data_IF_993571802427
#
_entry.id   IF_993571802427
#
_cell.length_a   1.000
_cell.length_b   1.000
_cell.length_c   1.000
_cell.angle_alpha   90.00
_cell.angle_beta   90.00
_cell.angle_gamma   90.00
#
_symmetry.space_group_name_H-M   'P 1'
#
loop_
_entity.id
_entity.type
_entity.pdbx_description
1 polymer ?
#
# COMPACT_ATOMS: atom_id res chain seq x y z
N UNK A 1 2.62 -11.61 38.35
CA UNK A 1 2.61 -11.04 37.02
C UNK A 1 3.87 -10.99 36.28
N UNK A 2 3.98 -11.14 34.62
CA UNK A 2 5.50 -11.18 34.72
C UNK A 2 5.32 -9.68 33.98
N UNK A 3 6.33 -8.82 34.30
CA UNK A 3 6.77 -7.14 33.56
C UNK A 3 6.68 -7.41 32.03
N UNK A 4 5.62 -7.13 31.43
CA UNK A 4 5.77 -6.53 30.35
C UNK A 4 6.08 -5.25 29.74
N UNK A 5 7.28 -5.36 29.65
CA UNK A 5 7.62 -3.76 28.77
C UNK A 5 7.35 -3.41 27.32
N UNK A 6 6.64 -2.77 26.93
CA UNK A 6 6.23 -2.20 25.27
C UNK A 6 7.47 -2.18 24.38
N UNK A 7 8.44 -1.37 25.02
CA UNK A 7 9.76 -1.37 24.43
C UNK A 7 10.44 -2.48 23.86
N UNK A 8 10.49 -3.36 24.51
CA UNK A 8 11.00 -4.99 24.39
C UNK A 8 10.27 -5.64 23.43
N UNK A 9 8.81 -5.38 23.81
CA UNK A 9 7.87 -6.37 22.90
C UNK A 9 8.15 -5.32 21.01
N UNK A 10 8.33 -4.87 21.21
CA UNK A 10 8.32 -3.82 19.95
C UNK A 10 9.91 -4.08 19.20
N UNK A 11 10.98 -3.95 19.97
CA UNK A 11 12.11 -4.43 19.40
C UNK A 11 11.88 -6.47 18.99
N UNK A 12 10.91 -7.23 19.66
CA UNK A 12 10.93 -8.66 19.13
C UNK A 12 9.94 -8.85 17.89
N UNK A 13 9.16 -7.44 17.56
CA UNK A 13 8.24 -7.15 16.80
C UNK A 13 9.30 -7.10 15.48
N UNK A 14 9.93 -6.30 15.59
CA UNK A 14 10.69 -5.98 14.74
C UNK A 14 11.93 -6.61 14.29
N UNK A 15 12.41 -7.71 15.60
CA UNK A 15 13.49 -8.62 14.63
C UNK A 15 12.47 -9.31 14.15
N UNK A 16 10.85 -9.87 14.36
CA UNK A 16 10.17 -10.92 13.21
C UNK A 16 10.16 -10.23 12.04
N UNK A 17 9.94 -8.91 11.24
CA UNK A 17 9.42 -8.32 10.61
C UNK A 17 11.32 -8.35 9.63
N UNK A 18 12.30 -7.82 10.18
CA UNK A 18 13.78 -7.46 9.65
C UNK A 18 14.21 -8.62 9.46
N UNK A 19 14.37 -9.92 10.25
CA UNK A 19 14.51 -11.08 10.23
C UNK A 19 15.74 -10.91 10.89
N UNK A 20 16.96 -10.53 11.14
CA UNK A 20 17.93 -10.04 11.88
C UNK A 20 18.10 -9.47 12.61
N UNK A 21 18.85 -9.18 13.47
CA UNK A 21 19.35 -9.14 14.80
C UNK A 21 19.97 -7.19 13.92
N UNK A 22 21.18 -7.19 13.03
CA UNK A 22 21.29 -6.19 12.70
C UNK A 22 20.38 -5.00 11.49
N UNK A 23 19.46 -5.73 11.07
CA UNK A 23 18.73 -5.07 10.53
C UNK A 23 17.67 -4.62 11.52
N UNK A 24 17.07 -4.85 12.72
CA UNK A 24 16.53 -4.51 13.87
C UNK A 24 17.36 -3.34 14.42
N UNK A 25 18.34 -3.53 14.59
CA UNK A 25 18.77 -2.54 15.34
C UNK A 25 18.99 -1.21 14.33
N UNK A 26 19.19 -1.08 12.68
CA UNK A 26 19.01 -0.18 11.94
C UNK A 26 17.38 0.70 11.85
N UNK A 27 16.61 0.28 11.87
CA UNK A 27 15.42 0.05 12.40
C UNK A 27 15.21 0.84 13.21
N UNK A 28 15.59 0.57 14.16
CA UNK A 28 15.15 1.30 15.49
C UNK A 28 16.50 1.91 16.38
N UNK A 29 16.92 2.63 15.13
CA UNK A 29 18.06 3.55 15.81
C UNK A 29 18.95 3.18 17.07
N UNK A 30 19.26 1.93 17.37
CA UNK A 30 20.02 0.84 18.09
C UNK A 30 21.35 0.24 17.55
N UNK A 31 22.08 -0.24 18.49
CA UNK A 31 22.93 -0.95 18.57
C UNK A 31 23.02 -2.33 18.21
N UNK A 32 23.70 -3.39 17.55
CA UNK A 32 22.96 -4.45 17.44
C UNK A 32 22.99 -5.32 19.36
N UNK A 33 23.89 -5.08 19.39
CA UNK A 33 24.52 -5.64 21.09
C UNK A 33 22.96 -4.98 22.27
N UNK A 34 22.54 -3.83 21.81
CA UNK A 34 21.61 -3.46 22.97
C UNK A 34 20.59 -3.64 22.25
N UNK A 35 20.24 -4.34 21.01
CA UNK A 35 19.06 -5.09 20.42
C UNK A 35 19.42 -6.63 21.31
N UNK A 36 19.87 -6.98 21.25
CA UNK A 36 20.57 -8.28 21.79
C UNK A 36 20.59 -8.41 23.13
N UNK A 37 20.43 -7.76 23.81
CA UNK A 37 20.52 -7.48 25.45
C UNK A 37 19.47 -7.23 25.54
N UNK A 38 18.20 -6.41 25.25
CA UNK A 38 16.84 -6.53 25.55
C UNK A 38 16.49 -7.40 25.35
N UNK A 39 16.25 -8.13 24.25
CA UNK A 39 15.42 -9.50 24.05
C UNK A 39 16.04 -10.77 25.07
N UNK A 40 17.46 -10.67 25.47
CA UNK A 40 18.03 -11.62 26.59
C UNK A 40 16.59 -10.91 27.85
N UNK A 41 17.36 -9.70 27.93
CA UNK A 41 16.08 -9.42 29.17
C UNK A 41 15.03 -10.06 29.42
N UNK A 42 14.19 -9.53 27.83
CA UNK A 42 12.86 -10.00 27.86
C UNK A 42 12.13 -11.47 28.03
N UNK A 43 13.49 -12.46 27.73
CA UNK A 43 13.29 -13.90 27.62
C UNK A 43 13.53 -13.96 29.83
N UNK A 44 14.45 -13.80 30.08
CA UNK A 44 14.60 -13.43 31.91
C UNK A 44 13.27 -13.18 32.76
N UNK A 45 12.97 -12.42 31.64
CA UNK A 45 11.56 -11.57 32.25
C UNK A 45 10.34 -12.43 32.42
N UNK A 46 10.15 -12.98 30.90
CA UNK A 46 8.97 -13.66 30.85
C UNK A 46 9.08 -15.29 30.89
N UNK A 47 10.64 -15.83 31.24
CA UNK A 47 10.84 -16.71 32.03
C UNK A 47 11.27 -18.01 30.58
N UNK A 48 11.34 -17.65 29.56
CA UNK A 48 11.17 -18.45 28.27
C UNK A 48 12.46 -17.96 27.49
N UNK A 49 12.42 -18.99 26.77
CA UNK A 49 13.38 -18.62 25.43
C UNK A 49 12.78 -18.71 24.68
N UNK A 50 13.15 -16.59 23.99
CA UNK A 50 12.17 -16.32 22.71
C UNK A 50 13.28 -16.33 21.35
N UNK A 51 14.28 -16.60 21.55
CA UNK A 51 15.08 -16.56 20.50
C UNK A 51 16.14 -18.41 20.58
N UNK A 52 15.70 -18.43 19.22
CA UNK A 52 16.88 -19.82 18.77
C UNK A 52 18.15 -19.95 17.86
N UNK A 53 19.62 -19.75 18.76
CA UNK A 53 20.63 -20.19 17.22
C UNK A 53 20.49 -21.07 16.54
N UNK A 54 20.35 -20.60 15.11
CA UNK A 54 20.69 -21.46 13.77
C UNK A 54 21.62 -20.91 12.85
N UNK A 55 22.61 -22.13 13.70
CA UNK A 55 24.11 -21.26 12.61
C UNK A 55 24.26 -19.60 12.76
N UNK A 56 24.77 -19.04 12.14
CA UNK A 56 24.64 -17.31 12.11
C UNK A 56 23.39 -16.42 12.49
N UNK A 57 22.26 -16.77 12.68
CA UNK A 57 20.86 -16.59 12.01
C UNK A 57 20.88 -17.05 13.74
N UNK A 58 19.16 -15.85 14.03
CA UNK A 58 18.57 -16.32 15.23
C UNK A 58 17.09 -16.67 14.79
N UNK A 59 16.36 -17.79 15.29
CA UNK A 59 15.08 -17.94 14.80
C UNK A 59 14.19 -17.81 15.79
N UNK A 60 13.05 -17.23 16.11
CA UNK A 60 12.07 -17.04 16.79
C UNK A 60 11.34 -18.60 17.48
N UNK A 61 11.22 -18.68 18.84
CA UNK A 61 10.76 -19.45 18.91
C UNK A 61 9.10 -19.87 19.24
N UNK A 62 8.59 -20.57 19.26
CA UNK A 62 7.21 -21.44 19.77
C UNK A 62 6.80 -20.23 20.75
N UNK A 63 7.35 -19.87 22.00
CA UNK A 63 7.12 -19.08 22.67
C UNK A 63 7.38 -17.59 22.70
N UNK A 64 8.30 -17.55 21.29
CA UNK A 64 8.03 -16.06 21.17
C UNK A 64 6.79 -15.29 20.26
N UNK A 65 6.88 -16.63 19.08
CA UNK A 65 5.57 -16.22 18.25
C UNK A 65 3.73 -16.10 19.38
N UNK A 66 4.30 -16.94 20.37
CA UNK A 66 2.69 -16.71 21.06
C UNK A 66 3.10 -15.17 21.95
N UNK A 67 4.07 -14.83 22.43
CA UNK A 67 4.40 -13.44 23.15
C UNK A 67 4.13 -12.66 21.95
N UNK A 68 4.45 -12.45 20.48
CA UNK A 68 4.14 -11.60 19.60
C UNK A 68 2.49 -11.68 19.40
N UNK A 69 1.69 -12.48 19.36
CA UNK A 69 0.30 -12.75 19.23
C UNK A 69 -0.60 -11.82 20.37
N UNK A 70 -0.07 -12.22 21.91
CA UNK A 70 -0.48 -10.75 22.49
C UNK A 70 -0.17 -9.74 22.41
N UNK A 71 0.96 -9.57 22.03
CA UNK A 71 1.96 -7.93 22.08
C UNK A 71 0.94 -7.18 20.90
N UNK A 72 0.99 -7.97 19.95
CA UNK A 72 -0.19 -7.09 18.80
C UNK A 72 -1.38 -6.33 19.51
N UNK A 73 -2.38 -7.42 20.12
CA UNK A 73 -3.33 -7.09 21.08
C UNK A 73 -3.34 -5.56 22.17
N UNK A 74 -1.82 -5.68 22.63
CA UNK A 74 -1.33 -4.70 23.11
C UNK A 74 -1.31 -3.16 22.48
N UNK A 75 -0.70 -3.88 21.42
CA UNK A 75 -0.07 -2.62 20.50
C UNK A 75 -1.35 -1.74 19.90
N UNK A 76 -2.53 -2.51 19.30
CA UNK A 76 -3.95 -2.38 18.91
C UNK A 76 -4.46 -1.70 20.33
N UNK A 77 -4.40 -1.97 21.29
CA UNK A 77 -4.63 -1.14 22.49
C UNK A 77 -4.41 0.53 22.73
N UNK A 78 -2.31 0.23 22.97
CA UNK A 78 -2.12 1.50 22.30
C UNK A 78 -2.29 3.00 21.53
N UNK A 79 -2.92 2.20 20.34
CA UNK A 79 -3.25 2.89 19.32
C UNK A 79 -4.25 3.64 19.50
N UNK A 80 -5.60 2.55 20.13
CA UNK A 80 -6.97 3.56 20.50
C UNK A 80 -6.57 4.24 21.48
N UNK A 81 -6.12 4.55 22.08
CA UNK A 81 -5.69 5.17 23.73
C UNK A 81 -5.41 6.59 22.69
N UNK A 82 -4.12 6.39 21.94
CA UNK A 82 -3.30 7.81 21.20
C UNK A 82 -4.42 8.16 20.58
N UNK A 83 -5.34 7.46 19.41
CA UNK A 83 -6.32 8.19 18.86
C UNK A 83 -7.55 9.07 19.76
N UNK A 84 -7.72 8.15 20.71
CA UNK A 84 -8.58 8.40 21.70
C UNK A 84 -8.43 10.17 22.36
N UNK A 85 -7.34 9.96 22.83
CA UNK A 85 -6.85 11.04 23.37
C UNK A 85 -6.84 12.08 22.88
N UNK A 86 -6.17 12.02 21.16
CA UNK A 86 -5.93 13.05 20.05
C UNK A 86 -7.13 13.57 19.94
N UNK A 87 -8.35 12.49 19.74
CA UNK A 87 -9.98 12.97 19.90
C UNK A 87 -10.29 13.82 21.22
N UNK A 88 -9.76 13.60 21.97
CA UNK A 88 -10.24 14.46 23.20
C UNK A 88 -9.82 15.86 23.24
N UNK A 89 -8.40 16.19 22.68
CA UNK A 89 -7.45 17.13 22.89
C UNK A 89 -7.81 18.16 21.95
N UNK A 90 -8.40 17.18 20.66
CA UNK A 90 -8.53 18.53 19.49
C UNK A 90 -9.67 18.57 18.72
N UNK A 91 -10.53 17.87 20.08
CA UNK A 91 -12.24 17.65 19.31
C UNK A 91 -12.24 17.16 17.77
N UNK A 92 -13.33 17.27 16.55
CA UNK A 92 -13.27 17.19 15.51
C UNK A 92 -12.21 17.79 14.51
N UNK A 93 -10.99 17.93 15.59
CA UNK A 93 -9.47 18.65 14.42
C UNK A 93 -8.13 17.48 14.80
N UNK A 94 -7.79 17.33 13.61
CA UNK A 94 -6.38 16.50 13.16
C UNK A 94 -6.02 16.40 12.40
N UNK A 95 -4.33 16.16 12.56
CA UNK A 95 -3.87 15.90 10.88
C UNK A 95 -3.97 14.50 11.22
N UNK A 96 -3.86 14.11 9.81
CA UNK A 96 -3.95 12.48 9.19
C UNK A 96 -2.49 12.41 8.08
N UNK A 97 -1.51 11.87 8.45
CA UNK A 97 -0.41 11.57 7.33
C UNK A 97 -0.95 10.79 6.50
N UNK A 98 -1.35 10.99 5.45
CA UNK A 98 -2.08 9.61 4.06
C UNK A 98 -0.52 9.85 2.88
N UNK A 99 -0.24 8.19 3.32
CA UNK A 99 0.78 7.57 1.74
C UNK A 99 -0.46 7.20 0.77
N UNK A 100 0.27 7.48 -0.39
CA UNK A 100 -0.56 7.35 -1.99
C UNK A 100 0.41 7.33 -2.86
N UNK A 101 -0.06 6.12 -3.45
CA UNK A 101 0.69 6.17 -5.00
C UNK A 101 0.14 7.73 -5.81
N UNK A 102 0.65 7.59 -6.59
CA UNK A 102 0.91 8.79 -7.58
C UNK A 102 -0.74 8.95 -8.60
N UNK A 103 -1.30 8.57 -9.10
CA UNK A 103 -2.66 8.26 -9.55
C UNK A 103 -3.84 8.46 -7.96
N UNK A 104 -3.78 8.06 -6.99
CA UNK A 104 -4.50 8.30 -5.81
C UNK A 104 -4.30 9.42 -5.83
N UNK A 105 -3.60 10.16 -5.69
CA UNK A 105 -3.21 11.68 -5.27
C UNK A 105 -4.45 12.50 -5.91
N UNK A 106 -4.29 12.79 -6.87
CA UNK A 106 -5.18 13.51 -7.64
C UNK A 106 -6.83 13.16 -8.05
N UNK A 107 -6.97 11.39 -7.66
CA UNK A 107 -8.21 11.11 -7.93
C UNK A 107 -8.82 10.71 -6.66
N UNK A 108 -8.45 10.82 -5.46
CA UNK A 108 -8.76 10.44 -4.56
C UNK A 108 -8.58 11.24 -3.72
N UNK A 109 -7.33 11.43 -3.04
CA UNK A 109 -7.03 12.24 -2.16
C UNK A 109 -7.22 13.73 -1.80
N UNK A 110 -7.07 14.27 -3.49
CA UNK A 110 -7.64 15.71 -3.93
C UNK A 110 -9.07 16.26 -3.43
N UNK A 111 -9.88 15.63 -4.05
CA UNK A 111 -10.91 15.47 -3.71
C UNK A 111 -11.80 15.68 -2.31
N UNK A 112 -10.98 14.06 -1.84
CA UNK A 112 -11.58 14.15 -0.35
C UNK A 112 -10.97 15.85 0.47
N UNK A 113 -9.91 15.87 0.84
CA UNK A 113 -9.56 17.20 1.06
C UNK A 113 -9.96 18.38 0.84
N UNK A 114 -10.18 18.41 -1.00
CA UNK A 114 -11.25 19.71 -1.10
C UNK A 114 -12.68 19.35 -0.09
N UNK A 115 -13.32 18.54 -0.31
CA UNK A 115 -14.65 17.87 0.45
C UNK A 115 -14.53 18.45 2.11
N UNK A 116 -13.05 17.78 2.73
CA UNK A 116 -12.80 18.27 4.03
C UNK A 116 -12.76 19.69 4.69
N UNK A 117 -12.19 20.40 3.84
CA UNK A 117 -12.18 21.71 4.02
C UNK A 117 -13.40 22.54 4.89
N UNK A 118 -13.95 22.54 4.15
CA UNK A 118 -15.61 22.64 3.81
C UNK A 118 -16.27 22.41 5.05
N UNK A 119 -16.09 20.95 4.94
CA UNK A 119 -17.39 19.65 5.79
C UNK A 119 -16.57 19.22 7.37
N UNK A 120 -15.22 19.38 7.49
CA UNK A 120 -14.33 19.37 8.88
C UNK A 120 -13.26 20.14 8.47
N UNK A 121 -12.92 21.46 8.86
CA UNK A 121 -12.50 22.31 8.61
C UNK A 121 -10.87 22.28 9.61
N UNK A 122 -11.54 21.48 10.90
CA UNK A 122 -10.30 21.44 11.91
C UNK A 122 -9.64 19.69 11.53
N UNK A 123 -10.07 19.22 10.72
CA UNK A 123 -9.21 18.21 10.01
C UNK A 123 -8.02 18.17 8.85
N UNK A 124 -6.46 18.27 9.57
CA UNK A 124 -5.55 18.70 8.37
C UNK A 124 -5.30 17.35 7.90
N UNK A 125 -4.99 17.50 6.48
CA UNK A 125 -4.33 16.02 5.84
C UNK A 125 -2.98 16.50 5.37
N UNK A 126 -1.96 16.12 5.26
CA UNK A 126 -0.49 15.81 4.85
C UNK A 126 -0.62 14.48 3.89
N UNK A 127 -0.15 14.84 2.32
CA UNK A 127 0.04 14.22 1.56
C UNK A 127 1.44 13.44 1.15
N UNK A 128 1.80 12.20 1.70
CA UNK A 128 3.10 11.92 0.75
C UNK A 128 2.79 11.00 -0.26
N UNK A 129 3.30 11.16 -1.12
CA UNK A 129 3.12 10.16 -2.22
C UNK A 129 4.18 9.14 -2.21
N UNK A 130 3.66 7.89 -2.10
CA UNK A 130 4.55 6.62 -1.88
C UNK A 130 4.00 5.54 -2.88
N UNK A 131 4.71 4.53 -3.05
CA UNK A 131 4.65 3.31 -3.58
C UNK A 131 3.80 2.41 -2.85
N UNK A 132 3.09 1.47 -3.12
CA UNK A 132 2.45 0.52 -2.19
C UNK A 132 3.16 -0.10 -1.16
N UNK A 133 4.35 -0.75 -1.44
CA UNK A 133 4.93 -1.35 -0.46
C UNK A 133 5.52 -0.84 0.75
N UNK A 134 6.44 0.66 0.40
CA UNK A 134 6.54 1.78 1.25
C UNK A 134 5.53 2.42 2.12
N UNK A 135 4.40 2.79 1.22
CA UNK A 135 3.48 3.18 1.85
C UNK A 135 2.86 2.30 3.78
N UNK A 136 3.11 0.82 3.08
CA UNK A 136 2.61 -0.06 4.28
C UNK A 136 4.40 -0.28 5.36
N UNK A 137 5.22 0.19 4.75
CA UNK A 137 6.28 0.34 6.19
C UNK A 137 6.24 1.70 6.42
N UNK A 138 6.29 2.77 6.26
CA UNK A 138 5.49 3.87 6.65
C UNK A 138 4.75 3.76 7.19
N UNK A 139 2.90 3.15 7.40
CA UNK A 139 2.28 2.90 8.09
C UNK A 139 2.27 1.68 9.49
N UNK A 140 3.50 1.22 9.32
CA UNK A 140 3.67 0.24 10.35
C UNK A 140 4.60 0.94 11.05
N UNK A 141 5.63 1.93 10.43
CA UNK A 141 6.49 2.66 11.62
C UNK A 141 5.94 3.77 12.09
N UNK A 142 4.34 3.89 11.67
CA UNK A 142 3.73 5.17 12.42
C UNK A 142 4.08 6.69 11.72
N UNK A 143 5.11 6.54 10.85
CA UNK A 143 5.24 7.83 9.90
C UNK A 143 3.53 8.32 9.17
N UNK A 144 3.50 7.50 8.61
CA UNK A 144 1.59 7.57 7.95
C UNK A 144 0.63 7.07 8.94
N UNK A 145 -0.67 7.81 8.64
CA UNK A 145 -1.99 7.18 9.37
C UNK A 145 -2.70 6.24 8.64
N UNK A 146 -2.69 6.77 7.30
CA UNK A 146 -3.53 5.85 6.17
C UNK A 146 -2.67 5.78 5.04
N UNK A 147 -2.76 4.62 4.72
CA UNK A 147 -1.65 4.44 3.01
C UNK A 147 -2.99 3.73 2.47
N UNK A 148 -2.57 4.37 1.17
CA UNK A 148 -3.52 3.86 -0.25
C UNK A 148 -2.33 2.79 -0.98
N UNK A 149 -3.28 2.14 -1.53
CA UNK A 149 -2.50 0.75 -1.91
C UNK A 149 -3.27 0.28 -3.31
N UNK A 150 -2.38 -0.91 -4.03
CA UNK A 150 -3.00 -1.62 -4.99
C UNK A 150 -3.16 -2.94 -4.93
N UNK A 151 -3.83 -3.47 -5.16
CA UNK A 151 -4.02 -5.23 -5.59
C UNK A 151 -4.52 -5.53 -6.59
N UNK A 152 -3.60 -6.92 -7.19
CA UNK A 152 -4.41 -7.32 -8.41
C UNK A 152 -5.79 -8.10 -8.23
N UNK A 153 -5.98 -8.57 -7.64
CA UNK A 153 -7.92 -9.27 -6.62
C UNK A 153 -8.02 -8.57 -5.68
N UNK A 154 -9.25 -8.68 -5.09
CA UNK A 154 -9.38 -8.54 -4.49
C UNK A 154 -8.94 -8.72 -2.70
N UNK A 155 -8.95 -7.55 -1.63
CA UNK A 155 -7.71 -7.83 -0.79
C UNK A 155 -8.64 -9.28 0.20
N UNK A 156 -7.47 -10.05 0.27
CA UNK A 156 -7.85 -11.19 1.30
C UNK A 156 -6.69 -10.35 3.02
N UNK A 157 -7.80 -10.60 3.65
CA UNK A 157 -7.53 -10.13 5.12
C UNK A 157 -5.55 -11.24 5.64
N UNK A 158 -4.50 -10.61 5.07
CA UNK A 158 -3.52 -11.20 5.10
C UNK A 158 -2.48 -10.55 6.44
N UNK A 159 -2.38 -9.21 6.99
CA UNK A 159 -1.53 -9.06 7.51
C UNK A 159 -2.50 -8.11 8.88
N UNK A 160 -2.72 -9.22 9.63
CA UNK A 160 -3.26 -8.67 11.03
C UNK A 160 -2.82 -7.35 11.77
N UNK A 161 -1.55 -6.79 11.21
CA UNK A 161 -1.55 -5.52 11.87
C UNK A 161 -2.67 -4.32 11.46
N UNK A 162 -2.98 -4.50 10.50
CA UNK A 162 -3.72 -3.52 9.50
C UNK A 162 -5.06 -3.61 9.27
N UNK A 163 -5.78 -2.87 9.41
CA UNK A 163 -7.67 -2.66 8.82
C UNK A 163 -7.33 -2.73 7.39
N UNK A 164 -7.80 -3.27 6.51
CA UNK A 164 -8.01 -2.97 4.97
C UNK A 164 -9.05 -2.97 4.73
N UNK A 165 -9.44 -1.72 3.92
CA UNK A 165 -11.06 -0.84 3.46
C UNK A 165 -10.81 -1.14 2.08
N UNK A 166 -11.56 -1.41 1.48
CA UNK A 166 -11.68 -1.63 -0.36
C UNK A 166 -12.27 -0.18 -0.23
N UNK A 167 -11.56 0.62 -1.24
CA UNK A 167 -12.15 1.50 -1.67
C UNK A 167 -12.79 1.59 -3.64
N UNK A 168 -12.39 1.38 -4.56
CA UNK A 168 -12.91 1.01 -6.03
C UNK A 168 -11.99 -0.09 -6.67
N UNK A 169 -12.76 -0.33 -7.73
CA UNK A 169 -12.06 -1.58 -8.24
C UNK A 169 -11.90 -0.20 -9.73
N UNK A 170 -11.01 -0.15 -9.92
CA UNK A 170 -10.14 0.85 -10.95
C UNK A 170 -9.85 -0.19 -12.61
N UNK A 171 -10.99 0.11 -13.76
CA UNK A 171 -10.74 -0.48 -14.49
C UNK A 171 -9.41 -0.43 -15.22
N UNK A 172 -9.10 -1.12 -16.09
CA UNK A 172 -7.99 -1.24 -16.69
C UNK A 172 -7.91 -1.13 -18.63
N UNK A 173 -7.47 0.00 -19.09
CA UNK A 173 -7.99 0.23 -20.41
C UNK A 173 -6.63 0.36 -21.01
N UNK A 174 -6.79 -0.11 -22.88
CA UNK A 174 -4.94 -0.11 -23.58
C UNK A 174 -4.84 1.15 -24.30
N UNK A 175 -3.37 2.02 -23.84
CA UNK A 175 -2.96 2.88 -24.37
C UNK A 175 -2.80 2.40 -25.70
N UNK A 176 -2.37 3.09 -27.19
CA UNK A 176 -1.88 2.52 -28.31
C UNK A 176 -1.44 3.83 -29.23
N UNK A 177 -0.77 3.77 -29.69
CA UNK A 177 -0.52 4.89 -31.10
C UNK A 177 -1.64 4.73 -31.62
N UNK A 178 -1.95 6.51 -31.61
CA UNK A 178 -3.18 6.61 -32.50
C UNK A 178 -3.27 6.20 -34.22
N UNK A 179 -2.37 5.83 -34.82
CA UNK A 179 -2.10 5.05 -35.84
C UNK A 179 -1.83 3.71 -35.52
N UNK A 180 -1.83 3.42 -34.80
CA UNK A 180 -1.65 1.17 -34.30
C UNK A 180 -3.30 0.78 -35.04
N UNK A 181 -2.73 -0.43 -36.05
CA UNK A 181 -3.77 -0.80 -36.32
C UNK A 181 -4.76 -1.01 -35.60
N UNK A 182 -4.86 -2.24 -34.47
CA UNK A 182 -5.60 -2.02 -33.47
C UNK A 182 -6.30 -0.83 -32.62
N UNK A 183 -5.99 0.15 -32.57
CA UNK A 183 -6.90 1.51 -32.61
C UNK A 183 -7.74 1.70 -32.71
N UNK A 184 -8.34 1.26 -33.73
CA UNK A 184 -9.58 1.09 -34.35
C UNK A 184 -10.70 -0.52 -34.15
N UNK A 185 -10.24 -1.29 -33.54
CA UNK A 185 -10.73 -2.78 -33.83
C UNK A 185 -11.81 -2.51 -32.78
N UNK A 186 -13.04 -2.90 -33.41
CA UNK A 186 -13.94 -3.08 -32.65
C UNK A 186 -13.95 -4.50 -31.65
N UNK A 187 -14.01 -4.59 -30.54
CA UNK A 187 -14.18 -5.87 -29.48
C UNK A 187 -12.70 -6.07 -28.99
N UNK A 188 -11.67 -5.17 -28.99
CA UNK A 188 -10.24 -5.64 -29.10
C UNK A 188 -10.19 -6.45 -27.53
N UNK A 189 -9.04 -7.42 -27.79
CA UNK A 189 -9.11 -8.08 -26.68
C UNK A 189 -7.49 -7.57 -25.95
N UNK A 190 -7.34 -8.35 -24.94
CA UNK A 190 -5.53 -8.42 -24.42
C UNK A 190 -5.24 -8.94 -25.14
N UNK A 191 -5.83 -10.25 -25.20
CA UNK A 191 -4.85 -11.39 -26.31
C UNK A 191 -3.94 -11.00 -27.56
N UNK A 192 -4.87 -9.84 -28.28
CA UNK A 192 -4.67 -9.70 -29.55
C UNK A 192 -3.58 -8.77 -29.58
N UNK A 193 -3.25 -8.21 -28.75
CA UNK A 193 -2.02 -7.26 -28.25
C UNK A 193 -0.73 -7.99 -27.58
N UNK A 194 -0.85 -9.43 -27.71
CA UNK A 194 0.49 -10.60 -27.35
C UNK A 194 1.69 -10.86 -27.87
N UNK A 195 1.50 -9.90 -29.16
CA UNK A 195 2.83 -10.01 -29.72
C UNK A 195 3.55 -8.46 -30.11
N UNK A 196 2.63 -7.45 -29.45
CA UNK A 196 3.13 -5.86 -28.96
C UNK A 196 4.16 -5.99 -28.14
N UNK A 197 5.68 -5.10 -28.38
CA UNK A 197 6.53 -4.54 -27.89
C UNK A 197 5.20 -3.51 -26.33
N UNK A 198 5.35 -4.71 -24.75
CA UNK A 198 5.00 -3.93 -23.76
C UNK A 198 5.84 -2.53 -22.89
N UNK A 199 5.13 -1.85 -22.91
CA UNK A 199 5.52 -0.56 -21.44
C UNK A 199 5.01 -0.64 -20.24
N UNK A 200 5.61 -1.50 -19.82
CA UNK A 200 5.65 -1.71 -18.06
C UNK A 200 5.79 -0.02 -16.89
N UNK A 201 4.97 -0.50 -16.28
CA UNK A 201 5.43 0.37 -15.02
C UNK A 201 7.16 0.30 -14.33
N UNK A 202 7.46 1.01 -13.30
CA UNK A 202 8.57 0.26 -12.89
C UNK A 202 8.52 -1.26 -12.13
N UNK A 203 9.38 -0.79 -10.75
CA UNK A 203 9.07 -1.89 -9.70
C UNK A 203 7.89 -1.83 -9.10
N UNK A 204 7.15 -2.51 -8.54
CA UNK A 204 6.13 -2.68 -7.67
C UNK A 204 4.47 -3.41 -7.88
N UNK A 205 3.73 -3.18 -7.86
CA UNK A 205 2.88 -3.85 -7.59
C UNK A 205 2.09 -3.36 -8.94
N UNK A 206 1.95 -2.29 -9.61
CA UNK A 206 1.71 -2.08 -11.04
C UNK A 206 2.17 -3.22 -12.03
N UNK A 207 3.63 -3.56 -12.05
CA UNK A 207 4.09 -4.28 -13.12
C UNK A 207 3.72 -5.97 -12.72
N UNK A 208 3.51 -5.79 -11.56
CA UNK A 208 2.56 -7.52 -10.99
C UNK A 208 1.72 -7.51 -11.89
N UNK A 209 0.39 -6.48 -11.55
CA UNK A 209 -0.81 -6.13 -11.97
C UNK A 209 -0.70 -6.21 -13.71
N UNK A 210 -0.01 -6.20 -14.21
CA UNK A 210 0.06 -5.57 -15.90
C UNK A 210 0.53 -6.95 -16.47
N UNK A 211 1.30 -7.81 -15.64
CA UNK A 211 1.69 -9.08 -15.98
C UNK A 211 0.38 -9.97 -15.88
N UNK A 212 -0.30 -10.28 -14.82
CA UNK A 212 -1.28 -10.79 -13.96
C UNK A 212 -2.41 -10.89 -14.98
N UNK A 213 -2.53 -9.49 -15.62
CA UNK A 213 -3.98 -9.23 -16.39
C UNK A 213 -3.58 -10.25 -17.88
N UNK A 214 -2.24 -9.85 -18.42
CA UNK A 214 -2.00 -10.04 -19.29
C UNK A 214 -1.50 -12.22 -19.77
N UNK A 215 -1.08 -12.68 -18.30
CA UNK A 215 -1.47 -13.88 -18.36
C UNK A 215 -2.77 -14.72 -17.94
N UNK A 216 -3.58 -14.10 -17.56
CA UNK A 216 -5.19 -14.40 -17.49
C UNK A 216 -5.46 -14.42 -18.77
N UNK A 217 -5.14 -13.31 -19.95
CA UNK A 217 -5.67 -13.48 -20.99
C UNK A 217 -4.94 -14.70 -21.81
N UNK A 218 -3.42 -15.43 -21.16
CA UNK A 218 -3.62 -16.41 -22.06
C UNK A 218 -1.85 -16.41 -22.59
N UNK A 219 -1.08 -14.47 -22.53
CA UNK A 219 -0.03 -14.65 -22.98
C UNK A 219 1.02 -14.06 -21.62
N UNK A 220 2.22 -13.67 -21.48
CA UNK A 220 3.28 -13.15 -21.02
C UNK A 220 3.99 -12.29 -22.09
N UNK A 221 3.86 -11.15 -21.91
CA UNK A 221 4.10 -9.50 -22.63
C UNK A 221 5.43 -9.81 -22.45
N UNK A 222 5.74 -9.08 -23.66
CA UNK A 222 7.09 -9.05 -24.13
C UNK A 222 7.74 -7.28 -23.16
N UNK A 223 8.09 -7.56 -22.19
CA UNK A 223 8.56 -6.05 -21.73
C UNK A 223 9.59 -5.48 -22.32
N UNK A 224 9.50 -4.71 -23.57
CA UNK A 224 10.91 -3.71 -24.08
C UNK A 224 10.97 -2.74 -23.10
N UNK A 225 9.75 -1.96 -22.24
CA UNK A 225 10.43 -0.53 -21.59
C UNK A 225 9.71 -1.11 -20.39
N UNK A 226 10.15 0.05 -19.91
CA UNK A 226 9.27 0.55 -18.20
C UNK A 226 9.67 2.18 -18.09
N UNK A 227 9.31 2.47 -17.16
CA UNK A 227 9.13 3.79 -16.79
C UNK A 227 8.23 4.14 -15.79
N UNK A 228 8.42 4.70 -14.26
CA UNK A 228 7.83 5.51 -13.22
C UNK A 228 6.45 5.76 -13.39
N UNK A 229 6.75 7.12 -14.40
CA UNK A 229 5.25 7.70 -14.03
C UNK A 229 4.79 7.93 -15.45
N UNK A 230 3.58 8.43 -15.58
CA UNK A 230 2.51 8.06 -16.35
C UNK A 230 3.07 8.66 -17.46
N UNK A 231 2.94 9.70 -17.37
CA UNK A 231 3.59 11.27 -18.66
C UNK A 231 4.59 10.43 -19.24
N UNK A 232 5.89 9.85 -18.89
CA UNK A 232 6.67 9.03 -19.73
C UNK A 232 5.81 7.79 -20.16
N UNK A 233 5.13 6.72 -19.82
CA UNK A 233 4.74 5.77 -20.14
C UNK A 233 3.80 6.40 -21.49
N UNK A 234 2.96 7.19 -21.46
CA UNK A 234 1.82 7.88 -22.53
C UNK A 234 2.75 8.42 -23.44
N UNK A 235 4.17 9.24 -23.34
CA UNK A 235 5.26 9.74 -24.33
C UNK A 235 5.80 8.64 -25.06
N UNK A 236 6.14 7.52 -24.79
CA UNK A 236 6.63 6.59 -24.84
C UNK A 236 5.55 5.76 -25.72
N UNK A 237 4.16 5.72 -25.47
CA UNK A 237 3.17 4.97 -26.10
C UNK A 237 3.07 5.78 -27.78
N UNK A 238 3.08 7.12 -27.63
CA UNK A 238 3.09 8.30 -28.31
C UNK A 238 3.93 8.14 -29.59
N UNK A 239 4.76 7.71 -29.06
CA UNK A 239 6.33 8.15 -30.16
C UNK A 239 6.16 6.15 -30.67
N UNK A 240 5.45 5.22 -30.49
CA UNK A 240 5.00 4.26 -31.06
C UNK A 240 6.31 3.10 -30.17
N UNK A 241 6.48 3.12 -29.22
CA UNK A 241 7.57 2.25 -28.77
C UNK A 241 7.07 0.99 -28.11
N UNK A 242 5.44 1.46 -28.21
CA UNK A 242 4.87 -0.14 -27.08
C UNK A 242 3.46 0.25 -26.83
N UNK A 243 2.82 -0.57 -26.51
CA UNK A 243 1.53 -0.58 -25.66
C UNK A 243 1.15 -0.66 -24.09
N UNK A 244 0.97 -0.19 -23.51
CA UNK A 244 0.61 0.05 -22.35
C UNK A 244 -0.88 -0.06 -21.15
N UNK A 245 -0.97 -1.27 -20.44
CA UNK A 245 -2.11 -0.86 -19.50
C UNK A 245 -2.09 0.72 -19.01
N UNK A 246 -3.58 1.05 -18.87
CA UNK A 246 -3.51 2.22 -18.20
C UNK A 246 -4.65 2.20 -17.35
N UNK A 247 -4.45 2.68 -15.77
CA UNK A 247 -6.01 2.36 -15.35
C UNK A 247 -6.38 3.61 -15.67
N UNK A 248 -7.65 3.50 -15.20
CA UNK A 248 -8.53 4.83 -15.81
C UNK A 248 -8.52 5.98 -14.68
N UNK A 249 -8.15 6.18 -13.90
CA UNK A 249 -7.17 6.81 -12.88
C UNK A 249 -6.42 7.45 -12.99
N UNK A 250 -5.13 7.08 -13.97
CA UNK A 250 -4.52 8.11 -14.86
C UNK A 250 -4.64 7.90 -16.04
N UNK A 251 -5.70 7.99 -16.65
CA UNK A 251 -5.95 8.40 -18.41
C UNK A 251 -6.36 9.73 -18.46
N UNK A 252 -5.35 10.37 -18.77
CA UNK A 252 -5.33 11.91 -19.13
C UNK A 252 -5.53 11.45 -20.97
N UNK A 253 -6.25 12.37 -21.42
CA UNK A 253 -6.26 12.95 -22.72
C UNK A 253 -5.35 13.10 -23.44
N UNK A 254 -4.37 12.52 -24.62
CA UNK A 254 -2.82 12.73 -24.66
C UNK A 254 -3.06 12.33 -26.48
N UNK A 255 -2.47 14.00 -26.92
CA UNK A 255 -2.87 13.54 -28.39
C UNK A 255 -1.79 12.69 -29.19
N UNK A 256 -2.34 11.89 -29.91
CA UNK A 256 -1.24 10.73 -30.32
C UNK A 256 -1.61 9.24 -29.35
N UNK A 257 -2.56 9.25 -28.55
CA UNK A 257 -2.29 8.14 -27.84
C UNK A 257 -4.55 7.79 -28.35
N UNK A 258 -4.27 6.53 -28.71
CA UNK A 258 -5.62 6.20 -28.51
C UNK A 258 -5.69 5.05 -27.20
N UNK A 259 -6.82 5.65 -26.23
CA UNK A 259 -7.16 4.91 -25.35
C UNK A 259 -8.31 3.72 -25.37
N UNK A 260 -8.44 2.42 -25.59
CA UNK A 260 -9.01 1.96 -25.38
C UNK A 260 -9.65 0.89 -24.38
N UNK A 261 -10.82 0.87 -24.32
CA UNK A 261 -11.37 -0.13 -23.28
C UNK A 261 -11.44 -1.46 -23.60
N UNK A 262 -11.28 -2.79 -23.02
CA UNK A 262 -11.22 -3.95 -22.91
C UNK A 262 -12.62 -4.45 -22.50
N UNK A 263 -13.70 -4.98 -23.13
CA UNK A 263 -14.83 -5.02 -22.94
C UNK A 263 -14.95 -6.50 -22.41
N UNK A 264 -14.25 -7.31 -23.07
CA UNK A 264 -14.33 -8.63 -23.20
C UNK A 264 -13.79 -9.36 -21.61
N UNK A 265 -11.93 -8.60 -21.46
CA UNK A 265 -11.23 -9.05 -20.72
C UNK A 265 -11.81 -8.77 -19.02
N UNK A 266 -12.44 -7.23 -19.59
CA UNK A 266 -12.55 -6.34 -18.27
C UNK A 266 -11.11 -6.09 -17.21
N UNK A 267 -9.96 -6.03 -17.43
CA UNK A 267 -9.06 -6.17 -16.38
C UNK A 267 -9.25 -4.87 -15.53
N UNK A 268 -9.12 -5.17 -14.52
CA UNK A 268 -9.34 -4.21 -13.09
C UNK A 268 -8.13 -4.11 -11.95
N UNK A 269 -7.65 -2.74 -11.19
CA UNK A 269 -6.73 -3.01 -10.06
C UNK A 269 -7.82 -2.92 -9.37
N UNK A 270 -7.46 -3.39 -7.40
CA UNK A 270 -8.44 -3.03 -6.60
C UNK A 270 -7.41 -1.85 -5.69
N UNK A 271 -8.31 -0.96 -5.37
CA UNK A 271 -7.61 0.37 -4.98
C UNK A 271 -8.29 -0.12 -3.37
N UNK A 272 -7.31 -0.01 -2.27
CA UNK A 272 -7.84 -0.38 -0.81
C UNK A 272 -7.10 1.08 0.38
N UNK A 273 -7.64 1.26 0.92
CA UNK A 273 -7.33 1.90 2.34
C UNK A 273 -6.80 1.19 3.40
N UNK A 274 -5.68 1.35 4.10
CA UNK A 274 -5.09 0.62 4.85
C UNK A 274 -4.47 1.48 6.44
N UNK A 275 -5.29 1.40 7.59
CA UNK A 275 -4.82 1.74 8.82
C UNK A 275 -4.04 1.02 9.57
N UNK A 276 -3.50 0.90 10.28
CA UNK A 276 -3.39 0.64 12.11
C UNK A 276 -4.63 -0.07 12.60
N UNK A 277 -4.55 -1.74 12.80
CA UNK A 277 -5.29 -1.52 13.57
C UNK A 277 -5.72 -1.17 14.78
N UNK A 278 -6.73 -0.68 14.99
CA UNK A 278 -7.40 0.17 16.61
C UNK A 278 -7.11 2.25 16.04
N UNK A 279 -6.39 2.24 14.97
CA UNK A 279 -5.92 3.39 14.57
C UNK A 279 -6.75 4.18 14.11
N UNK A 280 -7.56 2.75 13.19
CA UNK A 280 -9.03 3.47 12.61
C UNK A 280 -10.29 3.85 12.85
N UNK A 281 -10.36 3.79 14.72
CA UNK A 281 -11.34 4.65 15.06
C UNK A 281 -11.16 5.65 16.04
N UNK A 282 -9.75 6.46 15.30
CA UNK A 282 -9.55 8.03 15.80
C UNK A 282 -10.35 9.13 14.90
N UNK A 283 -11.28 9.48 15.47
CA UNK A 283 -12.24 10.57 14.89
C UNK A 283 -11.73 10.95 13.64
N UNK A 284 -10.65 11.51 13.49
CA UNK A 284 -9.65 12.24 12.28
C UNK A 284 -9.47 11.37 11.21
N UNK A 285 -9.30 10.13 11.37
CA UNK A 285 -8.88 9.14 10.43
C UNK A 285 -9.83 8.65 9.94
N UNK A 286 -11.11 8.16 10.52
CA UNK A 286 -12.19 7.47 10.42
C UNK A 286 -12.82 9.16 9.13
N UNK A 287 -13.08 10.17 9.59
CA UNK A 287 -13.49 10.95 8.54
C UNK A 287 -12.92 11.28 6.93
N UNK A 288 -11.09 11.06 7.29
CA UNK A 288 -10.26 11.29 5.79
C UNK A 288 -11.41 9.72 5.03
N UNK A 289 -10.92 8.82 5.77
CA UNK A 289 -11.34 7.55 4.71
C UNK A 289 -12.50 7.44 4.57
N UNK A 290 -13.70 8.33 5.14
CA UNK A 290 -15.02 8.67 5.04
C UNK A 290 -14.98 9.37 3.89
N UNK A 291 -14.14 10.42 3.92
CA UNK A 291 -14.12 11.32 3.07
C UNK A 291 -13.52 10.47 1.36
N UNK A 292 -12.23 9.97 1.81
CA UNK A 292 -11.65 8.89 0.46
C UNK A 292 -12.95 8.02 -0.22
N UNK A 293 -13.90 7.88 0.93
CA UNK A 293 -14.35 6.21 0.16
C UNK A 293 -15.88 7.32 -0.83
N UNK A 294 -16.12 8.06 -0.06
CA UNK A 294 -16.98 9.18 -0.56
C UNK A 294 -16.43 9.46 -2.11
N UNK A 295 -15.12 10.07 -2.42
CA UNK A 295 -14.40 10.36 -3.75
C UNK A 295 -14.51 9.30 -4.66
N UNK A 296 -14.09 8.15 -3.65
CA UNK A 296 -13.88 6.82 -4.86
C UNK A 296 -15.24 6.63 -5.44
N UNK A 297 -16.68 6.48 -4.51
CA UNK A 297 -17.87 6.19 -4.94
C UNK A 297 -18.94 7.38 -5.95
N UNK A 298 -18.34 8.36 -5.87
CA UNK A 298 -18.52 9.77 -7.21
C UNK A 298 -17.64 9.67 -8.14
N UNK A 299 -17.06 8.45 -8.32
CA UNK A 299 -16.26 7.93 -10.27
C UNK A 299 -17.07 7.07 -10.72
N UNK A 300 -16.92 7.70 -12.23
CA UNK A 300 -18.19 7.10 -13.00
C UNK A 300 -17.53 5.36 -13.15
#
# INVERSE_FOLDING_TARGET
MADWEIRKLRILRTLRERGTVTATAEALNMTPSAVSQQLTNLSRQLGVELLRARGRRVELTDAARLVLRHAEAVFEQLERADAELAAYVHGDAGEVRVGAFSTAVPALVVPAVTALRTTHPGVSVRVRETEAQEAYELLAAGEVDLALSLAAQAPTAADPRFTRVPLLADPLDVALPDGHPLARTEGLRLADLAAEPWIFGGSGPWSDITRAACETAGFRPHRAHSAAGWTAILAMVEAGMGVALVPRMAAVPRAGVAMRELRTDRPVRHVVAAVRKGAGEGAAVGTVLTALRTAADARP
#
